data_IF_867698127928
#
_entry.id   IF_867698127928
#
_cell.length_a   1.000
_cell.length_b   1.000
_cell.length_c   1.000
_cell.angle_alpha   90.00
_cell.angle_beta   90.00
_cell.angle_gamma   90.00
#
_symmetry.space_group_name_H-M   'P 1'
#
loop_
_entity.id
_entity.type
_entity.pdbx_description
1 polymer ?
#
# COMPACT_ATOMS: atom_id res chain seq x y z
N UNK A 1 0.81 28.77 -19.09
CA UNK A 1 1.44 27.46 -19.61
C UNK A 1 0.92 26.73 -18.44
N UNK A 2 0.31 25.84 -18.88
CA UNK A 2 -0.17 24.59 -18.31
C UNK A 2 1.28 23.68 -17.65
N UNK A 3 0.96 23.08 -16.46
CA UNK A 3 2.64 22.26 -16.16
C UNK A 3 1.58 20.99 -16.31
N UNK A 4 3.18 20.05 -16.52
CA UNK A 4 2.62 18.15 -16.00
C UNK A 4 2.86 18.55 -14.51
N UNK A 5 2.01 17.30 -14.16
CA UNK A 5 1.70 16.77 -12.98
C UNK A 5 2.88 16.87 -12.09
N UNK A 6 4.06 16.23 -12.76
CA UNK A 6 5.85 15.99 -12.39
C UNK A 6 6.43 17.64 -12.55
N UNK A 7 6.11 18.73 -13.16
CA UNK A 7 6.67 19.91 -13.31
C UNK A 7 5.77 20.13 -11.94
N UNK A 8 4.20 20.30 -11.62
CA UNK A 8 4.05 20.86 -10.84
C UNK A 8 4.08 20.46 -9.21
N UNK A 9 4.29 19.23 -8.98
CA UNK A 9 4.69 18.69 -7.69
C UNK A 9 6.08 18.88 -7.55
N UNK A 10 6.85 19.24 -8.46
CA UNK A 10 8.13 19.02 -8.35
C UNK A 10 8.35 21.24 -8.13
N UNK A 11 8.03 21.58 -8.29
CA UNK A 11 7.92 23.06 -8.35
C UNK A 11 7.60 23.49 -6.62
N UNK A 12 6.27 22.84 -5.93
CA UNK A 12 5.53 22.67 -5.13
C UNK A 12 6.79 22.83 -3.89
N UNK A 13 7.64 21.52 -3.63
CA UNK A 13 8.44 20.57 -3.02
C UNK A 13 9.53 21.57 -3.22
N UNK A 14 9.76 22.58 -4.04
CA UNK A 14 10.98 23.60 -4.02
C UNK A 14 10.35 25.46 -3.94
N UNK A 15 8.87 25.04 -3.16
CA UNK A 15 8.41 26.44 -2.85
C UNK A 15 7.97 27.66 -4.04
N UNK A 16 8.31 27.49 -5.34
CA UNK A 16 8.23 27.76 -6.93
C UNK A 16 6.89 27.68 -7.29
N UNK A 17 6.20 29.14 -7.64
CA UNK A 17 5.06 29.06 -8.26
C UNK A 17 4.29 27.92 -9.16
N UNK A 18 3.10 27.88 -9.51
CA UNK A 18 2.36 27.10 -10.25
C UNK A 18 1.25 27.22 -10.73
N UNK A 19 0.15 27.16 -11.47
CA UNK A 19 -0.90 26.95 -12.09
C UNK A 19 -1.88 26.47 -11.34
N UNK A 20 -1.72 25.68 -10.44
CA UNK A 20 -2.61 25.53 -9.94
C UNK A 20 -2.21 24.61 -8.92
N UNK A 21 -2.95 24.50 -7.82
CA UNK A 21 -2.52 23.16 -6.34
C UNK A 21 -2.32 21.91 -6.88
N UNK A 22 -1.16 21.04 -7.12
CA UNK A 22 -0.94 19.68 -6.78
C UNK A 22 -2.03 18.49 -6.60
N UNK A 23 -2.45 17.78 -6.97
CA UNK A 23 -3.73 16.64 -6.21
C UNK A 23 -2.94 15.27 -6.61
N UNK A 24 -3.24 14.62 -5.41
CA UNK A 24 -3.32 13.29 -5.08
C UNK A 24 -4.29 12.87 -4.53
N UNK A 25 -4.92 11.46 -4.99
CA UNK A 25 -6.20 10.84 -3.92
C UNK A 25 -5.80 9.72 -4.13
N UNK A 26 -6.50 8.91 -3.24
CA UNK A 26 -6.36 7.21 -3.41
C UNK A 26 -7.70 6.65 -2.91
N UNK A 27 -8.86 5.35 -3.28
CA UNK A 27 -9.49 5.08 -3.07
C UNK A 27 -9.47 4.01 -2.80
N UNK A 28 -10.41 3.56 -2.12
CA UNK A 28 -10.99 2.18 -1.30
C UNK A 28 -11.07 1.09 -2.49
N UNK A 29 -10.56 -0.45 -2.60
CA UNK A 29 -10.51 -1.14 -3.16
C UNK A 29 -12.40 -1.46 -3.78
N UNK A 30 -13.37 -1.23 -2.72
CA UNK A 30 -14.62 -1.27 -2.67
C UNK A 30 -15.04 -0.14 -3.32
N UNK A 31 -14.28 1.30 -3.41
CA UNK A 31 -15.11 2.43 -3.96
C UNK A 31 -14.63 2.14 -5.53
N UNK A 32 -13.23 1.40 -5.93
CA UNK A 32 -13.08 0.91 -7.39
C UNK A 32 -14.16 -0.34 -7.89
N UNK A 33 -13.98 -1.42 -7.18
CA UNK A 33 -15.50 -2.12 -7.26
C UNK A 33 -16.55 -1.78 -7.87
N UNK A 34 -17.04 -0.96 -6.74
CA UNK A 34 -18.62 0.06 -7.01
C UNK A 34 -18.23 0.53 -8.10
N UNK A 35 -17.29 1.81 -8.67
CA UNK A 35 -17.59 2.32 -9.73
C UNK A 35 -17.39 1.08 -11.14
N UNK A 36 -16.70 0.44 -11.47
CA UNK A 36 -16.67 -0.81 -12.26
C UNK A 36 -18.01 -1.51 -12.06
N UNK A 37 -18.50 -1.66 -11.33
CA UNK A 37 -20.08 -2.57 -11.20
C UNK A 37 -21.26 -1.61 -11.95
N UNK A 38 -20.75 -0.20 -11.84
CA UNK A 38 -21.75 0.89 -12.58
C UNK A 38 -21.45 1.13 -14.09
N UNK A 39 -20.32 0.39 -14.48
CA UNK A 39 -19.62 1.38 -15.90
C UNK A 39 -19.33 2.74 -15.56
N UNK A 40 -19.11 2.93 -14.47
CA UNK A 40 -18.22 4.35 -14.68
C UNK A 40 -17.05 4.57 -14.84
N UNK A 41 -15.88 2.97 -14.22
CA UNK A 41 -14.58 2.65 -14.72
C UNK A 41 -14.81 1.58 -15.43
N UNK A 42 -13.55 1.63 -16.29
CA UNK A 42 -13.19 0.39 -16.92
C UNK A 42 -12.33 -0.58 -15.98
N UNK A 43 -12.16 -1.80 -16.75
CA UNK A 43 -11.54 -2.96 -15.93
C UNK A 43 -9.81 -2.48 -15.44
N UNK A 44 -9.52 -2.05 -16.75
CA UNK A 44 -8.24 -1.69 -16.40
C UNK A 44 -7.57 -0.42 -16.71
N UNK A 45 -8.58 0.35 -16.30
CA UNK A 45 -8.80 1.84 -16.82
C UNK A 45 -8.13 2.67 -14.92
N UNK A 46 -6.91 3.53 -15.15
CA UNK A 46 -6.05 3.98 -13.66
C UNK A 46 -7.21 4.88 -13.85
N UNK A 47 -7.16 5.56 -12.47
CA UNK A 47 -7.92 6.45 -11.90
C UNK A 47 -6.81 7.64 -11.28
N UNK A 48 -5.91 7.37 -11.66
CA UNK A 48 -5.07 8.87 -11.27
C UNK A 48 -5.10 9.29 -13.20
N UNK A 49 -4.86 8.56 -14.11
CA UNK A 49 -4.92 9.09 -15.10
C UNK A 49 -6.57 9.97 -15.63
N UNK A 50 -7.79 8.84 -14.88
CA UNK A 50 -8.99 8.67 -15.17
C UNK A 50 -9.25 10.51 -14.92
N UNK A 51 -8.86 10.50 -13.57
CA UNK A 51 -9.00 11.97 -12.70
C UNK A 51 -8.15 13.11 -12.99
N UNK A 52 -7.24 12.99 -13.96
CA UNK A 52 -6.03 13.58 -14.46
C UNK A 52 -5.28 13.98 -12.78
N UNK A 53 -4.82 13.16 -12.45
CA UNK A 53 -3.72 13.30 -10.49
C UNK A 53 -2.33 13.48 -10.97
N UNK A 54 -2.15 14.63 -9.93
CA UNK A 54 -0.64 15.02 -10.92
C UNK A 54 0.49 13.74 -10.10
N UNK A 55 0.14 12.57 -8.99
CA UNK A 55 0.43 12.17 -8.54
C UNK A 55 0.08 10.61 -8.91
N UNK A 56 0.45 9.32 -8.63
CA UNK A 56 0.09 8.08 -8.46
C UNK A 56 1.05 7.30 -7.52
N UNK A 57 0.68 6.13 -6.68
CA UNK A 57 1.04 5.12 -5.89
C UNK A 57 2.19 4.50 -6.71
N UNK A 58 3.12 4.24 -6.13
CA UNK A 58 4.39 3.07 -7.05
C UNK A 58 4.57 2.06 -5.50
N UNK A 59 3.93 0.89 -5.78
CA UNK A 59 4.51 -0.07 -5.07
C UNK A 59 5.61 -0.81 -5.01
N UNK A 60 6.67 -0.07 -5.41
CA UNK A 60 7.82 -0.55 -5.97
C UNK A 60 9.08 -1.82 -4.62
N UNK A 61 8.34 -1.06 -3.68
CA UNK A 61 8.89 -1.89 -2.98
C UNK A 61 8.65 -3.07 -2.04
N UNK A 62 8.77 -3.74 -1.26
CA UNK A 62 8.56 -4.97 -0.50
C UNK A 62 8.79 -4.78 0.57
N UNK A 63 8.59 -4.06 1.80
CA UNK A 63 9.08 -3.96 3.14
C UNK A 63 8.60 -5.07 4.44
N UNK A 64 8.10 -6.19 3.87
CA UNK A 64 7.71 -7.34 4.25
C UNK A 64 9.58 -8.06 5.00
N UNK A 65 9.79 -7.94 6.64
CA UNK A 65 10.94 -8.37 7.21
C UNK A 65 11.78 -9.53 6.59
N UNK A 66 10.42 -10.57 7.04
CA UNK A 66 10.86 -12.00 6.38
C UNK A 66 10.19 -12.48 5.38
N UNK A 67 10.84 -12.16 3.72
CA UNK A 67 10.36 -12.34 2.91
C UNK A 67 9.91 -14.06 2.36
N UNK A 68 11.20 -14.92 2.92
CA UNK A 68 10.86 -16.22 3.07
C UNK A 68 9.45 -16.59 3.84
N UNK A 69 8.85 -16.13 4.82
CA UNK A 69 8.01 -16.14 5.49
C UNK A 69 6.31 -16.21 5.01
N UNK A 70 5.98 -17.75 4.98
CA UNK A 70 4.71 -18.18 4.64
C UNK A 70 3.87 -17.31 5.89
N UNK A 71 2.87 -16.62 5.12
CA UNK A 71 1.68 -15.91 6.12
C UNK A 71 0.97 -17.61 6.84
N UNK A 72 1.01 -17.28 8.07
CA UNK A 72 0.32 -18.32 8.72
C UNK A 72 -1.16 -17.56 9.63
N UNK A 73 -2.12 -18.47 8.69
CA UNK A 73 -3.78 -18.17 9.32
C UNK A 73 -3.68 -19.24 10.31
N UNK A 74 -3.85 -17.78 11.63
CA UNK A 74 -4.68 -18.66 13.00
C UNK A 74 -5.75 -19.01 13.07
N UNK A 75 -6.68 -18.12 12.65
CA UNK A 75 -7.78 -18.42 12.38
C UNK A 75 -9.08 -17.67 11.36
N UNK A 76 -9.29 -18.74 11.15
CA UNK A 76 -10.57 -18.25 9.78
C UNK A 76 -11.90 -18.15 10.08
N UNK A 77 -12.87 -17.67 10.03
CA UNK A 77 -14.16 -17.82 10.19
C UNK A 77 -14.75 -17.23 8.70
N UNK A 78 -15.75 -17.24 8.66
CA UNK A 78 -17.16 -16.66 7.29
C UNK A 78 -16.59 -15.29 6.80
N UNK A 79 -16.46 -14.27 7.80
CA UNK A 79 -16.52 -13.12 7.96
C UNK A 79 -15.11 -12.75 7.94
N UNK A 80 -14.24 -13.22 8.47
CA UNK A 80 -13.01 -12.69 8.85
C UNK A 80 -11.84 -13.64 9.08
N UNK A 81 -10.39 -12.75 8.64
CA UNK A 81 -9.47 -14.29 8.40
C UNK A 81 -8.01 -13.45 9.42
N UNK A 82 -7.50 -14.03 10.93
CA UNK A 82 -6.42 -13.82 11.25
C UNK A 82 -5.26 -14.15 10.59
N UNK A 83 -4.42 -13.20 10.23
CA UNK A 83 -2.84 -14.15 9.80
C UNK A 83 -1.32 -13.41 10.43
N UNK A 84 -0.93 -13.77 10.97
CA UNK A 84 0.76 -13.60 11.09
C UNK A 84 1.35 -13.40 9.62
N UNK A 85 1.73 -12.27 9.87
CA UNK A 85 2.65 -11.99 8.30
C UNK A 85 4.09 -12.26 8.67
N UNK A 86 5.19 -11.96 7.57
CA UNK A 86 6.61 -11.85 7.50
C UNK A 86 6.89 -10.92 8.36
N UNK A 87 6.07 -9.88 8.82
CA UNK A 87 6.80 -8.96 9.64
C UNK A 87 6.80 -9.57 11.48
N UNK A 88 5.77 -10.13 11.96
CA UNK A 88 5.39 -10.43 12.90
C UNK A 88 4.21 -9.94 13.61
N UNK A 89 3.55 -9.10 12.45
CA UNK A 89 2.44 -8.70 12.70
C UNK A 89 1.28 -9.86 12.85
N UNK A 90 0.46 -9.65 13.90
CA UNK A 90 -0.91 -10.69 13.76
C UNK A 90 -1.90 -9.49 13.85
N UNK A 91 -2.95 -9.85 12.69
CA UNK A 91 -3.48 -9.01 11.71
C UNK A 91 -4.99 -9.47 11.75
N UNK A 92 -5.82 -9.25 12.19
CA UNK A 92 -7.73 -9.97 11.43
C UNK A 92 -7.89 -8.50 10.42
N UNK A 93 -9.06 -9.12 9.10
CA UNK A 93 -8.75 -8.77 8.24
C UNK A 93 -10.55 -8.63 7.85
N UNK A 94 -11.61 -8.20 7.60
CA UNK A 94 -12.75 -8.83 6.86
C UNK A 94 -12.37 -9.32 5.55
N UNK A 95 -13.33 -10.00 5.17
CA UNK A 95 -13.21 -11.40 3.79
C UNK A 95 -14.29 -10.23 2.73
N UNK A 96 -15.27 -9.39 3.34
CA UNK A 96 -16.01 -9.43 2.81
C UNK A 96 -16.76 -7.43 1.90
N UNK A 97 -15.39 -7.30 2.62
CA UNK A 97 -15.15 -5.83 2.31
C UNK A 97 -14.01 -4.94 3.16
N UNK A 98 -13.33 -3.78 2.58
CA UNK A 98 -12.32 -3.65 3.21
C UNK A 98 -12.52 -2.50 4.31
N UNK A 99 -11.53 -2.83 5.52
CA UNK A 99 -11.59 -1.82 6.61
C UNK A 99 -10.15 -1.86 7.08
N UNK A 100 -9.52 -1.02 7.92
CA UNK A 100 -8.74 -1.21 8.39
C UNK A 100 -8.73 -2.48 9.51
N UNK A 101 -7.34 -3.34 9.18
CA UNK A 101 -7.09 -4.75 9.76
C UNK A 101 -7.24 -4.25 11.72
N UNK A 102 -7.79 -5.16 12.08
CA UNK A 102 -7.43 -4.79 14.02
C UNK A 102 -6.09 -5.49 13.97
N UNK A 103 -5.48 -4.80 14.89
CA UNK A 103 -4.00 -5.16 15.26
C UNK A 103 -4.53 -6.19 16.56
N UNK A 104 -4.07 -7.17 15.88
CA UNK A 104 -4.19 -8.15 17.67
C UNK A 104 -3.31 -8.25 18.09
N UNK A 105 -1.84 -9.02 17.42
CA UNK A 105 -0.61 -9.01 17.89
C UNK A 105 0.18 -8.78 17.29
N UNK A 106 1.27 -8.74 17.90
CA UNK A 106 2.85 -8.11 17.29
C UNK A 106 4.01 -8.56 18.16
N UNK A 107 4.81 -9.77 17.01
CA UNK A 107 5.91 -10.06 18.04
C UNK A 107 7.21 -9.38 18.38
N UNK A 108 7.35 -8.07 17.62
CA UNK A 108 8.15 -7.17 17.75
C UNK A 108 7.56 -6.20 18.28
N UNK A 109 7.84 -5.98 19.81
CA UNK A 109 7.11 -5.06 20.64
C UNK A 109 8.11 -4.07 21.10
N UNK A 110 9.48 -4.61 21.43
CA UNK A 110 10.78 -3.80 21.83
C UNK A 110 11.71 -3.91 20.75
N UNK A 111 13.35 -2.81 21.07
CA UNK A 111 14.25 -3.25 20.54
C UNK A 111 14.90 -4.48 20.88
N UNK A 112 14.81 -5.34 21.58
CA UNK A 112 15.20 -6.44 21.78
C UNK A 112 14.94 -7.98 20.75
N UNK A 113 13.50 -8.05 20.80
CA UNK A 113 12.99 -8.61 19.77
C UNK A 113 12.76 -8.31 18.49
N UNK A 114 13.02 -6.92 18.03
CA UNK A 114 13.09 -6.40 16.83
C UNK A 114 14.86 -6.63 16.44
N UNK A 115 15.64 -6.86 17.38
CA UNK A 115 17.02 -7.88 17.22
C UNK A 115 17.42 -8.92 16.82
N UNK A 116 16.37 -9.16 17.52
CA UNK A 116 16.37 -11.14 17.80
C UNK A 116 15.60 -11.35 16.69
N UNK A 117 14.38 -11.10 15.75
CA UNK A 117 13.78 -11.55 14.68
C UNK A 117 13.60 -10.95 13.37
N UNK A 118 13.77 -9.78 13.62
CA UNK A 118 14.23 -8.82 12.14
C UNK A 118 15.00 -8.17 11.29
N UNK A 119 15.83 -7.46 12.44
CA UNK A 119 17.16 -7.09 12.28
C UNK A 119 17.66 -7.98 11.03
N UNK A 120 18.70 -8.84 11.32
CA UNK A 120 19.26 -9.81 10.70
C UNK A 120 18.55 -10.47 8.80
N UNK A 121 16.95 -9.90 8.78
CA UNK A 121 16.73 -10.63 7.54
C UNK A 121 16.16 -9.05 6.91
N UNK A 122 16.45 -7.77 7.58
CA UNK A 122 16.48 -6.57 6.63
C UNK A 122 18.16 -6.26 5.83
N UNK A 123 17.88 -7.16 4.84
CA UNK A 123 19.35 -6.73 3.67
C UNK A 123 19.15 -6.13 2.61
N UNK A 124 19.70 -5.48 2.11
CA UNK A 124 19.11 -4.77 0.84
C UNK A 124 19.82 -6.29 -0.22
N UNK A 125 18.47 -6.07 -0.88
CA UNK A 125 18.71 -7.48 -1.79
C UNK A 125 17.60 -7.16 -3.09
N UNK A 126 17.66 -7.12 -4.28
CA UNK A 126 17.25 -7.30 -5.49
C UNK A 126 15.25 -7.27 -5.64
N UNK A 127 15.09 -8.69 -4.61
CA UNK A 127 13.36 -8.77 -4.46
C UNK A 127 13.03 -8.46 -3.82
N UNK A 128 13.27 -7.14 -2.73
CA UNK A 128 12.53 -6.31 -2.37
C UNK A 128 11.98 -4.82 -3.48
N UNK A 129 12.39 -4.81 -4.50
CA UNK A 129 12.23 -4.11 -5.66
C UNK A 129 11.80 -4.73 -6.41
N UNK A 130 10.72 -4.01 -6.79
CA UNK A 130 10.09 -4.45 -8.12
C UNK A 130 9.69 -3.67 -8.78
N UNK A 131 11.33 -3.99 -10.38
CA UNK A 131 11.29 -2.94 -11.56
C UNK A 131 10.76 -2.91 -12.01
N UNK A 132 9.48 -3.64 -12.18
CA UNK A 132 8.84 -3.58 -13.66
C UNK A 132 7.25 -2.85 -13.15
N UNK A 133 7.43 -1.65 -11.70
CA UNK A 133 5.96 -1.05 -11.23
C UNK A 133 6.22 0.19 -12.09
#
# INVERSE_FOLDING_TARGET
MELTGKERIQRILRHEPVDRIGLFEHFWGDTLKKWRSQGKIAENEDLADHFGFDMATCWCFNSVADLEFENEVIEETEETILVRDGNGATLRRHKQHDATPEHVDFAVRDRNTWEELIKSKLRPCPERINFEA
#
